data_IF_773459961082
#
_entry.id   IF_773459961082
#
_cell.length_a   1.000
_cell.length_b   1.000
_cell.length_c   1.000
_cell.angle_alpha   90.00
_cell.angle_beta   90.00
_cell.angle_gamma   90.00
#
_symmetry.space_group_name_H-M   'P 1'
#
loop_
_entity.id
_entity.type
_entity.pdbx_description
1 polymer ?
#
# COMPACT_ATOMS: atom_id res chain seq x y z
N UNK A 1 -3.47 -1.85 11.62
CA UNK A 1 -2.68 -2.02 10.07
C UNK A 1 -1.83 -0.82 9.82
N UNK A 2 -1.83 0.22 10.53
CA UNK A 2 -0.80 1.06 10.68
C UNK A 2 0.69 1.06 11.23
N UNK A 3 0.27 0.37 12.08
CA UNK A 3 1.14 -0.16 13.31
C UNK A 3 2.22 -0.86 12.64
N UNK A 4 2.08 -1.92 11.84
CA UNK A 4 3.03 -2.92 10.76
C UNK A 4 3.62 -1.42 10.09
N UNK A 5 3.26 -0.53 9.20
CA UNK A 5 3.80 0.12 8.68
C UNK A 5 4.76 0.83 9.90
N UNK A 6 4.80 0.93 10.63
CA UNK A 6 5.67 1.79 11.05
C UNK A 6 6.48 0.78 11.92
N UNK A 7 6.32 -0.57 11.53
CA UNK A 7 7.42 -1.72 12.17
C UNK A 7 8.38 -1.88 11.27
N UNK A 8 7.73 -1.04 9.65
CA UNK A 8 8.83 -1.33 8.52
C UNK A 8 8.34 -2.78 7.65
N UNK A 9 7.13 -2.72 8.11
CA UNK A 9 6.52 -4.18 7.09
C UNK A 9 5.61 -3.06 5.74
N UNK A 10 5.40 -3.96 4.75
CA UNK A 10 5.12 -4.02 3.84
C UNK A 10 3.28 -4.08 3.70
N UNK A 11 2.67 -3.85 3.12
CA UNK A 11 0.95 -4.14 3.22
C UNK A 11 0.79 -4.32 1.99
N UNK A 12 0.16 -5.37 1.18
CA UNK A 12 -0.78 -5.98 0.63
C UNK A 12 -2.34 -5.98 0.97
N UNK A 13 -3.32 -5.06 0.02
CA UNK A 13 -4.79 -5.08 0.32
C UNK A 13 -5.12 -5.86 -0.87
N UNK A 14 -6.03 -6.83 -0.26
CA UNK A 14 -6.82 -7.99 -1.22
C UNK A 14 -8.56 -7.79 -1.24
N UNK A 15 -9.34 -6.91 -1.99
CA UNK A 15 -10.85 -6.70 -2.23
C UNK A 15 -11.09 -6.92 -3.19
N UNK A 16 -12.47 -7.89 -3.07
CA UNK A 16 -13.31 -8.03 -4.19
C UNK A 16 -14.26 -6.81 -4.18
N UNK A 17 -13.35 -5.68 -4.79
CA UNK A 17 -13.95 -4.47 -4.86
C UNK A 17 -13.52 -3.57 -5.95
N UNK A 18 -14.09 -2.61 -6.07
CA UNK A 18 -13.69 -1.28 -6.59
C UNK A 18 -12.46 -0.79 -5.91
N UNK A 19 -10.89 -0.78 -7.16
CA UNK A 19 -9.88 0.28 -6.63
C UNK A 19 -9.58 1.33 -5.46
N UNK A 20 -11.01 1.81 -6.23
CA UNK A 20 -11.81 2.85 -5.97
C UNK A 20 -12.75 2.99 -5.02
N UNK A 21 -12.78 3.56 -4.14
CA UNK A 21 -13.75 4.11 -2.99
C UNK A 21 -13.42 2.21 -2.25
N UNK A 22 -12.89 1.74 -2.14
CA UNK A 22 -12.51 0.21 -1.59
C UNK A 22 -12.17 0.66 -0.28
N UNK A 23 -11.75 -0.73 0.44
CA UNK A 23 -10.78 -0.79 1.66
C UNK A 23 -9.47 -0.23 1.22
N UNK A 24 -8.80 -0.77 0.45
CA UNK A 24 -7.21 -0.46 0.13
C UNK A 24 -7.49 1.08 -0.18
N UNK A 25 -8.51 1.93 -0.95
CA UNK A 25 -8.27 3.22 -0.74
C UNK A 25 -8.43 4.10 0.30
N UNK A 26 -9.12 3.36 1.20
CA UNK A 26 -9.55 3.63 2.71
C UNK A 26 -8.27 3.70 3.55
N UNK A 27 -7.42 2.27 3.50
CA UNK A 27 -6.39 2.16 4.21
C UNK A 27 -4.90 3.35 3.72
N UNK A 28 -4.54 3.43 2.41
CA UNK A 28 -4.22 4.78 1.97
C UNK A 28 -4.75 6.29 2.55
N UNK A 29 -5.91 6.19 2.42
CA UNK A 29 -5.92 7.58 2.84
C UNK A 29 -5.86 7.60 4.46
N UNK A 30 -5.94 6.94 4.93
CA UNK A 30 -5.52 6.65 6.44
C UNK A 30 -4.38 7.08 6.98
N UNK A 31 -3.45 6.01 6.21
CA UNK A 31 -2.02 6.31 6.16
C UNK A 31 -1.58 7.89 5.70
N UNK A 32 -1.67 7.84 4.20
CA UNK A 32 -1.45 9.66 3.60
C UNK A 32 -1.80 10.65 5.29
N UNK A 33 -3.06 10.46 5.92
CA UNK A 33 -3.30 11.27 6.74
C UNK A 33 -2.65 11.17 8.43
N UNK A 34 -1.54 9.92 8.29
CA UNK A 34 -0.68 9.70 9.42
C UNK A 34 0.53 9.94 8.90
N UNK A 35 0.69 10.74 7.64
CA UNK A 35 2.22 10.24 7.25
C UNK A 35 3.03 9.52 6.98
N UNK A 36 2.33 8.23 6.53
CA UNK A 36 2.99 7.38 6.88
C UNK A 36 3.21 6.69 5.00
N UNK A 37 4.70 5.94 5.04
CA UNK A 37 5.37 5.84 3.97
C UNK A 37 4.27 5.14 2.70
N UNK A 38 3.68 5.86 2.08
CA UNK A 38 2.34 5.03 1.21
C UNK A 38 2.97 3.77 -0.29
N UNK A 39 4.61 4.09 -0.33
CA UNK A 39 5.10 3.25 -1.16
C UNK A 39 5.26 2.14 -0.59
N UNK A 40 4.52 1.68 0.49
CA UNK A 40 4.71 -0.31 1.01
C UNK A 40 3.29 -0.69 0.91
N UNK A 41 2.83 -0.02 0.64
CA UNK A 41 1.28 -0.44 0.40
C UNK A 41 0.92 -0.80 -0.92
N UNK A 42 0.63 -1.70 -0.97
CA UNK A 42 -0.18 -2.49 -3.12
C UNK A 42 -1.55 -2.43 -2.20
N UNK A 43 -2.13 -2.08 -3.34
CA UNK A 43 -4.07 -2.24 -3.58
C UNK A 43 -4.14 -3.46 -4.79
N UNK A 44 -4.65 -4.74 -4.63
CA UNK A 44 -5.50 -5.65 -5.33
C UNK A 44 -6.74 -5.61 -5.29
N UNK A 45 -7.56 -5.29 -6.31
CA UNK A 45 -8.72 -5.43 -6.57
C UNK A 45 -9.27 -5.06 -7.89
N UNK A 46 -10.97 -4.97 -8.12
CA UNK A 46 -11.54 -4.44 -9.58
C UNK A 46 -10.94 -3.22 -10.03
N UNK A 47 -10.98 -3.71 -11.10
CA UNK A 47 -10.57 -2.21 -12.00
C UNK A 47 -11.67 -1.48 -12.06
N UNK A 48 -12.10 -0.17 -12.93
CA UNK A 48 -12.63 0.46 -12.91
C UNK A 48 -13.68 0.53 -14.09
N UNK A 49 -14.16 -0.72 -14.26
CA UNK A 49 -15.18 -0.90 -15.20
C UNK A 49 -16.03 -2.92 -14.80
N UNK A 50 -16.86 -2.32 -15.42
CA UNK A 50 -17.73 -3.93 -14.89
C UNK A 50 -16.85 -5.24 -15.31
N UNK A 51 -17.29 -6.09 -14.50
CA UNK A 51 -16.58 -7.08 -14.64
C UNK A 51 -17.98 -8.38 -15.27
N UNK A 52 -17.28 -9.14 -15.88
CA UNK A 52 -18.18 -10.42 -16.70
C UNK A 52 -19.06 -11.15 -16.38
N UNK A 53 -20.57 -11.71 -16.78
CA UNK A 53 -20.78 -12.91 -15.91
C UNK A 53 -19.90 -13.96 -16.66
N UNK A 54 -19.52 -14.40 -15.60
CA UNK A 54 -18.56 -16.09 -15.45
C UNK A 54 -18.92 -17.04 -14.21
N UNK A 55 -18.27 -17.94 -14.18
CA UNK A 55 -17.56 -18.27 -13.16
C UNK A 55 -16.92 -17.64 -12.21
N UNK A 56 -16.89 -17.71 -10.73
CA UNK A 56 -16.41 -16.74 -9.55
C UNK A 56 -14.93 -16.93 -9.52
N UNK A 57 -13.85 -17.91 -10.21
CA UNK A 57 -12.69 -18.21 -10.39
C UNK A 57 -12.31 -17.35 -11.65
N UNK A 58 -12.66 -17.00 -13.13
CA UNK A 58 -12.54 -16.22 -13.79
C UNK A 58 -13.12 -14.55 -13.60
N UNK A 59 -13.94 -14.97 -12.56
CA UNK A 59 -14.32 -13.30 -12.39
C UNK A 59 -13.11 -12.46 -11.11
N UNK A 60 -12.56 -13.41 -10.66
CA UNK A 60 -11.55 -12.81 -9.75
C UNK A 60 -9.86 -13.23 -10.61
N UNK A 61 -10.10 -13.80 -11.62
CA UNK A 61 -8.91 -13.37 -12.59
C UNK A 61 -9.05 -12.35 -13.34
N UNK A 62 -10.52 -11.86 -14.12
CA UNK A 62 -10.52 -10.81 -14.52
C UNK A 62 -10.31 -9.63 -13.90
N UNK A 63 -10.50 -9.77 -12.38
CA UNK A 63 -10.59 -8.68 -11.69
C UNK A 63 -8.70 -8.29 -11.22
N UNK A 64 -8.18 -9.29 -11.85
CA UNK A 64 -6.43 -9.01 -10.92
C UNK A 64 -6.57 -9.99 -9.56
N UNK A 65 -7.13 -10.60 -9.27
CA UNK A 65 -7.14 -10.95 -8.05
C UNK A 65 -6.93 -12.70 -7.64
N UNK A 66 -6.13 -12.88 -7.89
CA UNK A 66 -5.39 -14.11 -8.03
C UNK A 66 -3.90 -14.81 -6.84
N UNK A 67 -3.87 -15.72 -6.44
CA UNK A 67 -3.18 -16.22 -6.04
C UNK A 67 -1.37 -15.46 -6.49
N UNK A 68 -1.43 -15.93 -8.37
CA UNK A 68 -0.05 -15.36 -8.94
C UNK A 68 -0.43 -14.20 -8.86
N UNK A 69 -0.88 -13.08 -9.05
CA UNK A 69 -1.01 -11.82 -8.47
C UNK A 69 -0.47 -11.04 -7.60
N UNK A 70 -1.15 -12.11 -6.44
CA UNK A 70 -0.64 -11.70 -4.54
C UNK A 70 1.01 -12.30 -4.85
N UNK A 71 0.97 -13.18 -5.19
CA UNK A 71 2.50 -13.84 -5.09
C UNK A 71 3.73 -12.72 -5.62
N UNK A 72 2.84 -12.34 -7.41
CA UNK A 72 3.55 -11.14 -7.88
C UNK A 72 4.26 -9.78 -6.95
N UNK A 73 3.15 -9.46 -6.80
CA UNK A 73 3.11 -7.93 -5.87
C UNK A 73 3.80 -8.16 -4.93
N UNK A 74 4.13 -9.13 -4.02
CA UNK A 74 4.68 -9.50 -2.67
C UNK A 74 6.33 -9.87 -3.56
N UNK A 75 6.61 -10.43 -4.15
CA UNK A 75 7.80 -10.50 -5.30
C UNK A 75 8.70 -9.02 -5.34
N UNK A 76 7.53 -8.67 -6.12
CA UNK A 76 7.78 -6.45 -6.44
C UNK A 76 8.53 -6.15 -5.25
N UNK A 77 7.79 -6.19 -4.53
CA UNK A 77 8.09 -5.04 -3.05
C UNK A 77 9.07 -5.91 -2.19
N UNK A 78 9.74 -7.05 -1.93
CA UNK A 78 10.64 -7.49 -1.47
C UNK A 78 11.93 -7.31 -2.24
N UNK A 79 11.73 -7.11 -3.53
CA UNK A 79 12.54 -6.68 -4.67
C UNK A 79 12.94 -5.29 -3.89
N UNK A 80 12.06 -4.59 -4.27
CA UNK A 80 11.94 -3.20 -3.85
C UNK A 80 12.88 -2.46 -3.08
N UNK A 81 12.31 -3.07 -1.81
CA UNK A 81 13.12 -3.73 -0.46
C UNK A 81 14.33 -3.56 -0.54
N UNK A 82 14.80 -4.48 -0.67
CA UNK A 82 16.59 -4.65 -1.19
C UNK A 82 16.88 -3.98 -2.02
N UNK A 83 16.78 -3.39 -2.94
CA UNK A 83 17.20 -2.31 -3.62
C UNK A 83 16.89 -0.71 -3.18
N UNK A 84 16.44 -0.40 -2.19
CA UNK A 84 16.46 0.46 -0.80
C UNK A 84 17.29 0.19 -0.11
N UNK A 85 17.78 -0.86 0.62
CA UNK A 85 18.54 -1.24 1.58
C UNK A 85 20.03 -0.88 0.92
N UNK A 86 20.16 -1.47 -0.53
CA UNK A 86 21.40 -1.81 -0.65
C UNK A 86 21.76 0.17 -1.29
N UNK A 87 21.09 0.88 -1.76
CA UNK A 87 20.95 2.29 -2.03
C UNK A 87 21.23 3.58 -0.97
N UNK A 88 21.10 2.88 0.51
CA UNK A 88 21.25 3.46 1.57
C UNK A 88 23.18 4.01 1.64
N UNK A 89 23.20 5.43 1.39
CA UNK A 89 24.40 6.03 1.36
C UNK A 89 24.90 4.90 2.90
N UNK A 90 26.30 4.79 3.31
CA UNK A 90 26.88 4.84 4.40
C UNK A 90 26.98 6.07 5.31
N UNK A 91 26.33 6.45 5.62
CA UNK A 91 26.71 7.65 6.74
C UNK A 91 26.50 9.09 6.00
N UNK A 92 24.76 9.28 6.89
CA UNK A 92 25.08 11.08 7.11
C UNK A 92 24.77 11.29 8.54
N UNK A 93 25.01 11.23 9.97
CA UNK A 93 25.08 11.48 11.28
C UNK A 93 24.67 13.18 11.29
N UNK A 94 23.94 13.69 10.93
CA UNK A 94 22.92 14.89 11.64
C UNK A 94 22.69 15.91 10.59
N UNK A 95 21.02 15.84 11.35
CA UNK A 95 20.70 17.17 11.58
C UNK A 95 18.98 16.95 12.03
N UNK A 96 18.98 17.75 13.92
CA UNK A 96 17.76 17.96 14.39
C UNK A 96 17.09 18.89 14.07
N UNK A 97 15.82 18.63 14.22
CA UNK A 97 14.21 19.66 14.13
C UNK A 97 13.73 19.43 13.18
N UNK A 98 12.40 18.79 13.04
CA UNK A 98 11.20 19.17 13.29
C UNK A 98 10.15 19.09 13.88
N UNK A 99 9.49 19.66 14.96
CA UNK A 99 8.38 19.70 15.94
C UNK A 99 7.25 19.91 15.27
N UNK A 100 6.17 18.71 15.87
CA UNK A 100 4.95 18.24 14.78
C UNK A 100 4.06 19.86 15.01
N UNK A 101 3.86 20.21 13.46
CA UNK A 101 3.13 21.27 13.25
C UNK A 101 1.55 21.09 13.20
N UNK A 102 1.01 21.06 14.72
CA UNK A 102 -0.64 20.76 15.28
C UNK A 102 -1.10 21.42 14.47
N UNK A 103 -2.02 20.82 13.82
CA UNK A 103 -3.11 21.54 12.55
C UNK A 103 -4.32 22.15 13.37
N UNK A 104 -4.45 22.31 14.91
CA UNK A 104 -5.86 22.18 15.68
C UNK A 104 -5.50 23.45 16.50
N UNK A 105 -5.30 24.92 15.94
CA UNK A 105 -5.80 25.89 17.28
C UNK A 105 -6.53 26.53 15.97
N UNK A 106 -7.67 26.34 16.75
CA UNK A 106 -9.20 26.72 16.25
C UNK A 106 -9.15 28.63 16.77
N UNK A 107 -10.15 29.13 15.96
CA UNK A 107 -11.11 30.30 17.06
C UNK A 107 -12.24 29.01 16.98
#
# INVERSE_FOLDING_TARGET
LLNLLAEGKRLITVEDHSLSCGFGSALLELAATRGCELGRIRVLGAPRRFIGHHSRSAQLMEAGITADEIVKTAKELSIERQIRSTRRPAGTVGESLATPIDPVRRP
#
